data_IF_758204870167
#
_entry.id   IF_758204870167
#
_cell.length_a   1.000
_cell.length_b   1.000
_cell.length_c   1.000
_cell.angle_alpha   90.00
_cell.angle_beta   90.00
_cell.angle_gamma   90.00
#
_symmetry.space_group_name_H-M   'P 1'
#
loop_
_entity.id
_entity.type
_entity.pdbx_description
1 polymer ?
#
# COMPACT_ATOMS: atom_id res chain seq x y z
N UNK A 1 44.19 32.81 13.79
CA UNK A 1 43.63 31.34 13.66
C UNK A 1 42.37 31.41 12.73
N UNK A 2 42.62 30.63 11.56
CA UNK A 2 41.45 30.46 11.34
C UNK A 2 41.36 29.81 9.99
N UNK A 3 42.12 28.51 10.15
CA UNK A 3 42.60 28.07 8.57
C UNK A 3 41.22 26.81 8.21
N UNK A 4 40.84 26.08 6.80
CA UNK A 4 39.97 26.50 6.22
C UNK A 4 39.13 25.27 5.85
N UNK A 5 37.86 25.96 5.71
CA UNK A 5 36.55 25.36 5.21
C UNK A 5 36.95 23.98 3.85
N UNK A 6 38.15 23.37 3.83
CA UNK A 6 38.17 22.42 3.07
C UNK A 6 38.58 21.08 3.56
N UNK A 7 37.51 20.02 3.78
CA UNK A 7 38.08 18.62 3.68
C UNK A 7 38.18 18.05 4.29
N UNK A 8 37.08 16.92 4.52
CA UNK A 8 37.33 15.15 4.54
C UNK A 8 36.99 14.57 5.90
N UNK A 9 35.43 13.95 5.85
CA UNK A 9 35.43 13.06 6.34
C UNK A 9 34.86 13.62 8.00
N UNK A 10 34.26 14.50 7.95
CA UNK A 10 33.35 14.92 9.27
C UNK A 10 31.81 14.53 8.80
N UNK A 11 30.73 13.94 9.41
CA UNK A 11 28.98 13.91 8.82
C UNK A 11 28.95 14.94 7.99
N UNK A 12 28.56 14.72 7.18
CA UNK A 12 27.73 15.52 6.02
C UNK A 12 27.00 16.83 6.57
N UNK A 13 27.93 18.12 6.93
CA UNK A 13 27.29 19.09 7.95
C UNK A 13 25.80 19.68 6.79
N UNK A 14 25.22 20.60 7.51
CA UNK A 14 24.27 21.50 7.21
C UNK A 14 24.60 22.43 5.85
N UNK A 15 26.30 22.85 5.65
CA UNK A 15 26.64 23.58 4.46
C UNK A 15 26.78 22.54 3.50
N UNK A 16 27.33 21.32 3.58
CA UNK A 16 27.76 20.40 2.40
C UNK A 16 26.52 19.88 1.96
N UNK A 17 25.25 19.80 2.62
CA UNK A 17 23.76 19.20 1.96
C UNK A 17 23.50 19.82 0.90
N UNK A 18 23.64 21.43 1.64
CA UNK A 18 22.87 22.86 0.60
C UNK A 18 23.83 22.66 -0.36
N UNK A 19 25.54 22.86 -0.70
CA UNK A 19 25.60 22.93 -1.71
C UNK A 19 25.22 21.68 -2.88
N UNK A 20 25.25 20.26 -2.09
CA UNK A 20 25.04 18.90 -2.84
C UNK A 20 23.55 19.95 -3.62
N UNK A 21 22.51 19.52 -2.94
CA UNK A 21 21.27 20.35 -3.06
C UNK A 21 20.98 21.31 -4.24
N UNK A 22 21.99 22.25 -3.94
CA UNK A 22 22.24 23.39 -5.05
C UNK A 22 22.93 22.67 -6.52
N UNK A 23 23.83 22.07 -6.75
CA UNK A 23 24.11 21.28 -7.93
C UNK A 23 22.92 20.71 -8.75
N UNK A 24 22.21 19.85 -7.72
CA UNK A 24 20.45 19.22 -7.99
C UNK A 24 20.02 20.12 -8.68
N UNK A 25 19.79 21.56 -8.08
CA UNK A 25 18.93 22.21 -8.74
C UNK A 25 19.42 23.13 -9.83
N UNK A 26 20.56 23.08 -9.97
CA UNK A 26 21.34 23.58 -11.21
C UNK A 26 21.20 22.95 -12.59
N UNK A 27 21.27 21.64 -12.23
CA UNK A 27 21.32 20.00 -13.05
C UNK A 27 20.10 19.42 -13.56
N UNK A 28 19.11 19.60 -13.04
CA UNK A 28 17.43 19.44 -12.75
C UNK A 28 16.63 20.78 -13.22
N UNK A 29 16.50 21.76 -12.26
CA UNK A 29 16.14 22.72 -11.60
C UNK A 29 14.57 22.54 -11.02
N UNK A 30 14.56 24.35 -10.19
CA UNK A 30 13.92 24.16 -8.80
C UNK A 30 12.71 23.82 -9.26
N UNK A 31 11.64 23.70 -10.56
CA UNK A 31 10.73 23.33 -10.96
C UNK A 31 10.65 21.52 -10.99
N UNK A 32 11.91 21.21 -11.21
CA UNK A 32 11.80 19.51 -11.65
C UNK A 32 11.47 18.60 -10.47
N UNK A 33 12.31 19.17 -9.51
CA UNK A 33 12.05 18.43 -8.05
C UNK A 33 10.97 18.43 -7.41
N UNK A 34 10.21 19.50 -7.32
CA UNK A 34 8.90 19.04 -6.64
C UNK A 34 7.99 18.96 -7.83
N UNK A 35 8.09 18.82 -8.67
CA UNK A 35 7.47 17.92 -9.65
C UNK A 35 7.38 16.53 -9.29
N UNK A 36 8.29 16.17 -9.50
CA UNK A 36 9.36 15.00 -9.59
C UNK A 36 8.68 14.11 -8.48
N UNK A 37 8.85 15.02 -7.26
CA UNK A 37 8.25 14.29 -5.93
C UNK A 37 6.84 13.99 -5.57
N UNK A 38 6.08 15.06 -6.32
CA UNK A 38 4.62 14.86 -6.22
C UNK A 38 4.00 13.63 -7.39
N UNK A 39 4.67 13.40 -8.32
CA UNK A 39 4.35 12.10 -9.12
C UNK A 39 4.97 11.01 -8.39
N UNK A 40 6.09 10.81 -8.07
CA UNK A 40 6.24 9.60 -7.22
C UNK A 40 5.50 9.55 -6.07
N UNK A 41 5.00 10.84 -5.16
CA UNK A 41 4.46 10.72 -4.02
C UNK A 41 2.90 9.76 -4.59
N UNK A 42 2.18 10.53 -5.75
CA UNK A 42 1.34 9.73 -6.31
C UNK A 42 1.34 8.28 -6.66
N UNK A 43 2.16 7.57 -7.22
CA UNK A 43 2.67 6.68 -7.86
C UNK A 43 2.73 6.01 -6.53
N UNK A 44 3.21 5.85 -5.23
CA UNK A 44 3.61 5.59 -4.25
C UNK A 44 2.27 5.40 -3.14
N UNK A 45 1.53 6.11 -3.32
CA UNK A 45 0.13 6.55 -2.83
C UNK A 45 -0.66 5.41 -3.29
N UNK A 46 -1.13 5.54 -4.81
CA UNK A 46 -1.64 4.54 -5.18
C UNK A 46 -0.96 3.32 -5.29
N UNK A 47 0.15 2.79 -5.46
CA UNK A 47 0.62 1.69 -4.57
C UNK A 47 0.42 0.79 -4.10
N UNK A 48 0.25 2.04 -2.66
CA UNK A 48 0.21 1.77 -1.32
C UNK A 48 -1.38 1.32 -0.90
N UNK A 49 -2.10 1.82 -1.78
CA UNK A 49 -4.05 1.54 -1.76
C UNK A 49 -4.02 0.20 -2.68
N UNK A 50 -3.65 0.07 -3.54
CA UNK A 50 -3.74 -1.38 -4.25
C UNK A 50 -3.07 -2.52 -3.55
N UNK A 51 -2.16 -2.18 -2.67
CA UNK A 51 -1.67 -3.15 -1.71
C UNK A 51 -2.19 -3.68 -0.86
N UNK A 52 -3.21 -2.28 0.03
CA UNK A 52 -4.40 -2.45 0.98
C UNK A 52 -5.30 -3.61 0.34
N UNK A 53 -5.89 -3.11 -1.06
CA UNK A 53 -6.62 -3.46 -1.46
C UNK A 53 -7.00 -5.12 -1.80
N UNK A 54 -5.82 -5.20 -2.08
CA UNK A 54 -4.80 -6.62 -2.38
C UNK A 54 -5.06 -7.78 -1.33
N UNK A 55 -4.21 -7.22 -0.35
CA UNK A 55 -4.41 -7.83 1.24
C UNK A 55 -5.75 -8.18 1.51
N UNK A 56 -6.82 -7.22 1.43
CA UNK A 56 -8.07 -7.36 1.92
C UNK A 56 -8.73 -8.26 1.15
N UNK A 57 -9.05 -8.63 -0.33
CA UNK A 57 -9.09 -9.66 -0.66
C UNK A 57 -8.87 -10.50 -0.90
N UNK A 58 -6.99 -11.11 -0.35
CA UNK A 58 -6.67 -12.37 -0.09
C UNK A 58 -7.37 -12.56 0.82
N UNK A 59 -7.18 -11.86 2.65
CA UNK A 59 -8.06 -12.37 3.19
C UNK A 59 -9.62 -12.61 3.37
N UNK A 60 -10.49 -12.12 2.29
CA UNK A 60 -11.58 -12.33 2.31
C UNK A 60 -11.81 -14.05 1.46
N UNK A 61 -11.40 -13.63 0.65
CA UNK A 61 -10.67 -14.96 -0.46
C UNK A 61 -10.46 -16.79 0.41
N UNK A 62 -10.02 -16.07 1.81
CA UNK A 62 -9.04 -17.16 2.68
C UNK A 62 -10.56 -17.39 3.63
N UNK A 63 -11.50 -16.44 4.01
CA UNK A 63 -12.70 -16.36 4.65
C UNK A 63 -13.60 -17.00 4.11
N UNK A 64 -14.08 -16.77 3.11
CA UNK A 64 -14.70 -17.84 2.00
C UNK A 64 -14.54 -18.94 1.84
N UNK A 65 -13.17 -19.41 1.49
CA UNK A 65 -12.49 -20.96 1.59
C UNK A 65 -12.78 -22.02 2.50
N UNK A 66 -12.97 -20.94 3.82
CA UNK A 66 -13.20 -22.06 5.31
C UNK A 66 -14.23 -21.90 5.31
N UNK A 67 -15.35 -21.36 4.52
CA UNK A 67 -16.93 -21.55 4.87
C UNK A 67 -17.31 -23.10 4.05
N UNK A 68 -18.01 -24.18 5.26
CA UNK A 68 -17.92 -25.37 4.49
C UNK A 68 -19.64 -24.89 3.55
N UNK A 69 -19.45 -25.43 1.91
CA UNK A 69 -20.87 -25.32 1.58
C UNK A 69 -22.02 -26.37 1.95
N UNK A 70 -22.14 -26.59 3.26
CA UNK A 70 -23.63 -26.97 3.42
C UNK A 70 -24.65 -26.35 3.44
N UNK A 71 -25.49 -25.77 2.57
CA UNK A 71 -27.00 -25.34 2.17
C UNK A 71 -27.38 -26.59 1.63
N UNK A 72 -27.74 -27.15 2.08
CA UNK A 72 -28.57 -28.47 1.58
C UNK A 72 -29.94 -27.65 1.28
N UNK A 73 -30.33 -27.93 -0.12
CA UNK A 73 -31.82 -27.56 -0.67
C UNK A 73 -32.82 -27.63 0.21
N UNK A 74 -33.52 -27.05 0.82
CA UNK A 74 -35.36 -27.65 1.26
C UNK A 74 -35.48 -28.54 1.06
N UNK A 75 -35.55 -29.89 1.36
CA UNK A 75 -36.39 -30.67 1.67
C UNK A 75 -37.00 -30.40 2.41
N UNK A 76 -38.07 -29.49 3.02
CA UNK A 76 -39.48 -29.67 3.46
C UNK A 76 -40.47 -30.32 2.83
N UNK A 77 -40.27 -31.99 2.93
CA UNK A 77 -40.83 -32.73 2.53
C UNK A 77 -42.25 -32.92 4.35
N UNK A 78 -43.20 -32.10 4.14
CA UNK A 78 -43.88 -32.40 5.29
C UNK A 78 -44.44 -33.94 5.51
N UNK A 79 -44.48 -34.18 6.50
CA UNK A 79 -45.26 -35.17 6.94
C UNK A 79 -46.78 -35.26 6.96
N UNK A 80 -47.24 -35.62 5.46
CA UNK A 80 -48.78 -36.07 5.17
C UNK A 80 -48.68 -37.37 5.98
N UNK A 81 -49.45 -36.54 7.14
CA UNK A 81 -51.16 -36.84 7.94
C UNK A 81 -51.80 -37.99 7.29
N UNK A 82 -51.86 -39.26 7.33
CA UNK A 82 -52.45 -40.60 6.98
C UNK A 82 -52.80 -40.69 8.00
N UNK A 83 -54.28 -40.31 8.38
CA UNK A 83 -55.27 -40.72 9.47
C UNK A 83 -56.08 -41.89 8.60
N UNK A 84 -56.06 -42.84 8.99
CA UNK A 84 -57.23 -44.03 9.06
C UNK A 84 -57.20 -44.60 7.57
N UNK A 85 -56.88 -46.16 8.03
CA UNK A 85 -58.09 -47.14 7.94
C UNK A 85 -57.72 -48.08 7.86
N UNK A 86 -58.24 -49.25 8.77
CA UNK A 86 -58.66 -50.60 9.15
C UNK A 86 -57.69 -50.68 10.51
#
# INVERSE_FOLDING_TARGET
MNTPIIAGFGPLGTPELIIIAVLVLILFGAKKLPTFARSLGKSMGEFSKARKEFEDELHRAQEDAERPTIQAPQEKRQPVEQKSDV
#
